data_IF_463968789220
#
_entry.id   IF_463968789220
#
_cell.length_a   1.000
_cell.length_b   1.000
_cell.length_c   1.000
_cell.angle_alpha   90.00
_cell.angle_beta   90.00
_cell.angle_gamma   90.00
#
_symmetry.space_group_name_H-M   'P 1'
#
loop_
_entity.id
_entity.type
_entity.pdbx_description
1 polymer ?
#
# COMPACT_ATOMS: atom_id res chain seq x y z
N UNK A 1 19.36 18.00 -26.59
CA UNK A 1 19.33 16.25 -26.67
C UNK A 1 19.49 16.73 -24.74
N UNK A 2 18.43 16.55 -24.06
CA UNK A 2 18.38 16.73 -22.96
C UNK A 2 17.80 15.07 -22.05
N UNK A 3 18.55 14.69 -21.01
CA UNK A 3 18.63 13.39 -20.35
C UNK A 3 17.17 13.12 -20.17
N UNK A 4 16.65 12.16 -20.38
CA UNK A 4 15.28 11.35 -19.92
C UNK A 4 15.61 10.94 -18.44
N UNK A 5 14.77 11.59 -16.94
CA UNK A 5 14.86 11.21 -15.73
C UNK A 5 14.31 10.07 -15.52
N UNK A 6 15.03 8.60 -15.69
CA UNK A 6 14.68 7.60 -15.28
C UNK A 6 13.91 7.52 -14.05
N UNK A 7 12.66 7.66 -13.68
CA UNK A 7 12.05 7.15 -12.38
C UNK A 7 12.47 5.44 -12.09
N UNK A 8 13.63 5.47 -11.00
CA UNK A 8 13.62 4.14 -10.55
C UNK A 8 12.54 3.89 -8.95
N UNK A 9 11.40 3.97 -9.49
CA UNK A 9 10.92 3.44 -7.54
C UNK A 9 11.07 2.38 -7.30
N UNK A 10 11.75 2.30 -5.87
CA UNK A 10 12.65 0.86 -5.28
C UNK A 10 11.96 0.50 -4.08
N UNK A 11 11.28 -1.09 -4.37
CA UNK A 11 10.33 -1.80 -2.82
C UNK A 11 10.36 -3.01 -3.79
N UNK A 12 10.46 -3.94 -2.51
CA UNK A 12 10.94 -5.31 -2.30
C UNK A 12 9.17 -6.28 -2.54
N UNK A 13 9.25 -7.06 -3.21
CA UNK A 13 7.41 -7.77 -3.30
C UNK A 13 6.57 -7.62 -4.17
N UNK A 14 5.62 -8.77 -4.34
CA UNK A 14 4.53 -8.69 -5.18
C UNK A 14 3.73 -7.34 -6.23
N UNK A 15 3.90 -7.46 -7.41
CA UNK A 15 3.38 -6.08 -7.61
C UNK A 15 1.92 -6.51 -8.14
N UNK A 16 0.72 -6.26 -7.52
CA UNK A 16 -0.21 -6.26 -7.60
C UNK A 16 -1.03 -5.19 -8.86
N UNK A 17 -0.83 -5.52 -10.18
CA UNK A 17 -0.77 -4.50 -10.98
C UNK A 17 -2.51 -4.05 -11.46
N UNK A 18 -2.92 -3.32 -10.81
CA UNK A 18 -4.28 -2.98 -11.07
C UNK A 18 -4.73 -2.20 -12.69
N UNK A 19 -3.89 -2.94 -13.56
CA UNK A 19 -3.73 -2.21 -14.68
C UNK A 19 -5.16 -2.39 -15.97
N UNK A 20 -5.93 -3.93 -16.09
CA UNK A 20 -6.20 -4.10 -16.24
C UNK A 20 -8.12 -4.65 -16.22
N UNK A 21 -8.76 -3.99 -14.88
CA UNK A 21 -9.86 -4.46 -15.17
C UNK A 21 -10.60 -3.46 -14.04
N UNK A 22 -10.73 -2.67 -15.27
CA UNK A 22 -12.00 -1.33 -15.02
C UNK A 22 -13.56 -1.90 -14.36
N UNK A 23 -13.89 -2.45 -14.68
CA UNK A 23 -15.19 -3.57 -14.22
C UNK A 23 -15.57 -3.87 -13.13
N UNK A 24 -14.29 -4.48 -12.66
CA UNK A 24 -14.29 -5.55 -11.16
C UNK A 24 -13.74 -4.43 -9.89
N UNK A 25 -13.19 -3.64 -10.35
CA UNK A 25 -12.07 -2.66 -9.34
C UNK A 25 -13.13 -1.41 -8.49
N UNK A 26 -14.77 -1.56 -8.61
CA UNK A 26 -15.54 -0.89 -8.20
C UNK A 26 -15.65 -0.70 -6.74
N UNK A 27 -14.95 -1.79 -6.19
CA UNK A 27 -15.30 -2.00 -4.43
C UNK A 27 -13.87 -1.83 -3.55
N UNK A 28 -12.78 -2.24 -3.69
CA UNK A 28 -11.48 -1.92 -2.72
C UNK A 28 -11.01 -0.86 -3.13
N UNK A 29 -11.31 -0.18 -4.55
CA UNK A 29 -10.82 1.37 -4.68
C UNK A 29 -11.77 2.18 -3.58
N UNK A 30 -13.08 2.25 -3.82
CA UNK A 30 -14.28 2.95 -2.91
C UNK A 30 -13.85 2.42 -1.61
N UNK A 31 -13.52 1.13 -0.99
CA UNK A 31 -12.89 1.48 0.16
C UNK A 31 -11.62 1.69 0.76
N UNK A 32 -11.09 2.10 -0.31
CA UNK A 32 -9.65 3.01 -0.03
C UNK A 32 -10.16 4.55 0.42
N UNK A 33 -10.67 5.27 -1.16
CA UNK A 33 -11.11 6.24 -0.61
C UNK A 33 -12.15 6.36 0.45
N UNK A 34 -12.92 5.69 0.60
CA UNK A 34 -14.09 6.26 2.00
C UNK A 34 -13.09 5.83 3.23
N UNK A 35 -12.30 5.30 2.91
CA UNK A 35 -11.67 4.80 4.74
C UNK A 35 -10.85 6.14 4.48
N UNK A 36 -9.81 6.61 3.37
CA UNK A 36 -8.68 7.44 3.09
C UNK A 36 -9.90 8.82 4.36
N UNK A 37 -11.19 9.29 3.17
CA UNK A 37 -12.17 10.01 3.67
C UNK A 37 -12.76 10.37 4.89
N UNK A 38 -12.47 8.94 5.55
CA UNK A 38 -13.18 8.55 6.84
C UNK A 38 -12.05 9.06 7.93
N UNK A 39 -10.81 8.98 7.35
CA UNK A 39 -9.26 9.36 7.90
C UNK A 39 -9.22 10.51 7.43
N UNK A 40 -10.08 11.34 7.13
CA UNK A 40 -9.80 13.45 6.56
C UNK A 40 -8.41 13.22 6.27
N UNK A 41 -8.50 12.56 5.14
CA UNK A 41 -6.77 12.23 4.70
C UNK A 41 -6.76 13.45 3.20
N UNK A 42 -5.83 14.19 3.13
CA UNK A 42 -5.41 15.03 1.71
C UNK A 42 -6.15 13.80 0.82
N UNK A 43 -5.59 12.68 0.60
CA UNK A 43 -5.38 11.73 -0.24
C UNK A 43 -6.86 11.33 -0.95
N UNK A 44 -7.69 11.46 0.26
CA UNK A 44 -9.58 11.67 -0.55
C UNK A 44 -9.79 12.36 -1.69
N UNK A 45 -9.21 13.72 -1.91
CA UNK A 45 -9.57 14.58 -2.55
C UNK A 45 -8.99 15.16 -3.82
N UNK A 46 -7.47 14.20 -3.98
CA UNK A 46 -7.04 14.40 -5.55
C UNK A 46 -7.10 13.64 -6.50
N UNK A 47 -7.08 13.64 -7.72
CA UNK A 47 -7.71 12.76 -8.67
C UNK A 47 -6.80 12.32 -8.75
N UNK A 48 -7.21 10.48 -8.73
CA UNK A 48 -6.20 9.38 -8.60
C UNK A 48 -5.73 8.90 -10.09
N UNK A 49 -4.99 8.99 -10.22
CA UNK A 49 -4.39 7.84 -11.68
C UNK A 49 -4.85 6.10 -11.46
N UNK A 50 -4.75 5.54 -10.03
CA UNK A 50 -4.31 4.33 -9.84
C UNK A 50 -3.74 4.26 -8.52
N UNK A 51 -3.37 2.67 -7.90
CA UNK A 51 -2.44 2.31 -7.23
C UNK A 51 -1.70 1.38 -7.41
N UNK A 52 -0.75 0.70 -6.60
CA UNK A 52 -0.06 -0.73 -6.76
C UNK A 52 0.08 -0.51 -4.82
N UNK A 53 -0.41 -1.91 -5.07
CA UNK A 53 -0.41 -2.70 -3.92
C UNK A 53 1.08 -3.64 -4.06
N UNK A 54 1.93 -3.95 -2.98
CA UNK A 54 3.09 -4.78 -2.04
C UNK A 54 2.97 -4.93 -0.68
N UNK A 55 3.01 -6.68 -1.23
CA UNK A 55 2.84 -7.73 0.09
C UNK A 55 3.95 -7.84 0.52
N UNK A 56 4.74 -7.65 1.40
CA UNK A 56 5.66 -8.24 2.08
C UNK A 56 5.78 -9.28 3.18
N UNK A 57 6.70 -10.39 2.76
CA UNK A 57 6.95 -11.55 3.51
C UNK A 57 7.19 -11.28 4.77
N UNK A 58 7.33 -12.36 5.82
CA UNK A 58 8.16 -12.19 6.82
C UNK A 58 9.47 -12.01 6.92
N UNK A 59 10.28 -12.52 6.10
CA UNK A 59 11.81 -12.58 5.08
C UNK A 59 12.02 -11.39 4.74
N UNK A 60 11.47 -10.18 4.42
CA UNK A 60 11.35 -9.73 3.16
C UNK A 60 11.96 -8.34 3.80
N UNK A 61 12.82 -7.35 3.61
CA UNK A 61 12.77 -6.01 3.87
C UNK A 61 11.64 -4.99 4.07
N UNK A 62 11.54 -4.86 5.50
CA UNK A 62 10.70 -4.19 6.46
C UNK A 62 10.55 -2.65 6.38
N UNK A 63 11.40 -2.15 5.27
CA UNK A 63 12.16 -0.46 5.57
C UNK A 63 11.36 0.14 4.37
N UNK A 64 10.60 1.26 4.28
CA UNK A 64 10.23 1.84 3.13
C UNK A 64 10.94 3.02 3.19
N UNK A 65 11.24 3.18 2.00
CA UNK A 65 11.87 4.64 1.39
C UNK A 65 10.87 5.20 0.40
N UNK A 66 11.28 6.80 0.40
CA UNK A 66 10.89 7.18 -0.41
C UNK A 66 10.76 7.31 -2.53
N UNK A 67 9.51 6.86 -2.77
CA UNK A 67 9.80 6.34 -4.06
C UNK A 67 9.96 7.87 -5.08
N UNK A 68 9.97 8.90 -4.39
CA UNK A 68 10.43 9.92 -5.58
C UNK A 68 10.82 11.00 -4.23
N UNK A 69 11.86 11.74 -4.85
CA UNK A 69 11.88 13.15 -3.99
C UNK A 69 11.09 14.22 -4.17
N UNK A 70 10.64 14.93 -2.67
CA UNK A 70 9.62 15.96 -2.70
C UNK A 70 9.83 16.46 -1.16
N UNK A 71 8.34 17.13 -0.69
CA UNK A 71 8.47 17.79 -0.29
C UNK A 71 7.05 16.93 1.11
N UNK A 72 7.40 16.53 1.73
CA UNK A 72 6.17 15.66 2.56
C UNK A 72 5.29 16.64 3.61
N UNK A 73 4.07 16.89 2.96
CA UNK A 73 2.72 17.61 3.04
C UNK A 73 1.68 16.89 4.21
N UNK A 74 1.91 15.09 4.84
CA UNK A 74 1.19 14.84 5.59
C UNK A 74 1.90 13.73 5.76
N UNK A 75 2.26 13.48 7.51
CA UNK A 75 2.58 12.07 7.30
C UNK A 75 2.27 11.80 9.12
N UNK A 76 1.29 10.69 9.07
CA UNK A 76 0.82 10.32 10.33
C UNK A 76 1.14 8.82 10.64
N UNK A 77 0.48 8.51 11.63
CA UNK A 77 -0.21 7.06 11.78
C UNK A 77 -1.30 7.04 12.01
N UNK A 78 -1.87 6.19 11.69
CA UNK A 78 -3.60 5.98 11.22
C UNK A 78 -4.02 4.54 12.76
N UNK A 79 -4.32 4.94 13.84
CA UNK A 79 -4.63 3.75 14.52
C UNK A 79 -6.01 3.09 13.78
N UNK A 80 -5.56 1.70 14.06
CA UNK A 80 -6.47 0.47 13.29
C UNK A 80 -6.90 -0.60 14.26
N UNK A 81 -7.24 -1.27 14.06
CA UNK A 81 -7.79 -3.19 14.95
C UNK A 81 -6.52 -3.93 14.33
N UNK A 82 -6.04 -4.62 15.36
CA UNK A 82 -4.83 -5.63 15.02
C UNK A 82 -5.95 -6.78 15.19
N UNK A 83 -5.92 -7.58 14.19
CA UNK A 83 -6.87 -8.45 14.23
C UNK A 83 -6.83 -9.89 12.79
N UNK A 84 -6.75 -10.87 13.24
CA UNK A 84 -6.72 -12.22 11.97
C UNK A 84 -7.88 -12.97 12.14
N UNK A 85 -8.87 -12.21 10.97
CA UNK A 85 -9.60 -12.54 10.11
C UNK A 85 -9.61 -14.59 9.91
N UNK A 86 -10.12 -15.18 10.64
CA UNK A 86 -10.28 -16.44 10.29
C UNK A 86 -11.54 -16.68 9.64
N UNK A 87 -11.46 -18.03 8.48
CA UNK A 87 -12.91 -18.59 7.65
C UNK A 87 -13.00 -19.92 9.28
N UNK A 88 -14.05 -19.72 9.88
CA UNK A 88 -14.62 -20.85 10.44
C UNK A 88 -15.80 -21.76 9.60
N UNK A 89 -15.34 -22.72 9.93
CA UNK A 89 -15.81 -23.97 8.49
C UNK A 89 -16.99 -24.99 9.14
N UNK A 90 -18.09 -25.68 8.85
CA UNK A 90 -19.14 -26.31 9.43
C UNK A 90 -18.94 -27.52 9.92
N UNK A 91 -18.45 -28.32 10.72
CA UNK A 91 -18.28 -29.20 11.61
C UNK A 91 -19.42 -30.40 11.21
N UNK A 92 -18.82 -31.36 10.05
CA UNK A 92 -19.36 -32.11 9.36
C UNK A 92 -20.20 -33.22 10.36
N UNK A 93 -21.70 -33.42 10.05
CA UNK A 93 -22.47 -33.54 10.57
C UNK A 93 -23.13 -33.81 12.12
N UNK A 94 -22.84 -32.56 12.30
CA UNK A 94 -22.84 -31.45 13.55
C UNK A 94 -24.56 -31.43 13.24
N UNK A 95 -25.49 -32.05 14.01
CA UNK A 95 -26.95 -31.96 13.84
C UNK A 95 -27.00 -30.17 14.78
N UNK A 96 -26.31 -29.73 15.26
CA UNK A 96 -26.29 -28.21 15.71
C UNK A 96 -26.13 -26.96 15.10
N UNK A 97 -25.29 -27.93 14.07
CA UNK A 97 -24.76 -26.62 12.58
C UNK A 97 -23.56 -25.88 13.45
N UNK A 98 -22.69 -26.77 14.14
CA UNK A 98 -21.58 -25.65 14.76
C UNK A 98 -20.73 -25.24 13.73
N UNK A 99 -19.68 -24.34 14.02
CA UNK A 99 -18.81 -24.01 13.46
C UNK A 99 -17.04 -24.22 14.11
N UNK A 100 -16.04 -25.09 13.59
CA UNK A 100 -14.82 -24.71 13.79
C UNK A 100 -14.01 -24.29 13.18
N UNK A 101 -12.85 -23.66 14.01
CA UNK A 101 -11.78 -23.17 13.14
C UNK A 101 -10.43 -24.11 12.60
N UNK A 102 -10.03 -24.12 11.21
CA UNK A 102 -9.14 -25.38 11.03
C UNK A 102 -7.90 -24.52 11.29
N UNK A 103 -7.52 -25.34 12.79
CA UNK A 103 -6.28 -24.96 13.42
C UNK A 103 -4.81 -24.61 12.83
N UNK A 104 -5.19 -25.40 11.48
CA UNK A 104 -3.81 -25.29 10.75
C UNK A 104 -3.73 -24.67 8.98
N UNK A 105 -4.80 -24.09 9.20
CA UNK A 105 -5.17 -23.06 7.80
C UNK A 105 -5.83 -22.06 8.29
N UNK A 106 -5.15 -21.23 8.95
CA UNK A 106 -4.96 -19.57 9.69
C UNK A 106 -5.06 -19.26 8.35
N UNK A 107 -5.86 -18.67 7.59
CA UNK A 107 -5.66 -17.56 5.93
C UNK A 107 -6.51 -16.34 6.56
N UNK A 108 -5.54 -15.49 6.45
CA UNK A 108 -6.45 -14.11 6.52
C UNK A 108 -7.76 -13.99 5.64
N UNK A 109 -8.34 -13.31 5.65
CA UNK A 109 -9.40 -12.59 4.94
C UNK A 109 -9.51 -11.84 4.06
N UNK A 110 -9.66 -12.19 2.38
CA UNK A 110 -9.61 -11.06 1.40
C UNK A 110 -10.89 -10.54 1.18
N UNK A 111 -10.86 -9.99 2.17
CA UNK A 111 -12.52 -8.95 2.29
C UNK A 111 -12.73 -7.95 2.49
N UNK A 112 -13.02 -6.90 1.46
CA UNK A 112 -13.32 -5.16 1.68
C UNK A 112 -13.64 -5.16 3.28
N UNK A 113 -12.22 -4.25 3.52
CA UNK A 113 -12.51 -3.88 5.08
C UNK A 113 -11.38 -4.53 6.07
N UNK A 114 -11.14 -5.22 5.74
CA UNK A 114 -9.84 -6.44 6.49
C UNK A 114 -8.99 -5.19 6.44
N UNK A 115 -8.10 -5.45 5.45
CA UNK A 115 -7.20 -3.71 5.34
C UNK A 115 -7.15 -2.91 5.71
N UNK A 116 -8.45 -2.40 5.61
CA UNK A 116 -8.90 -0.58 5.76
C UNK A 116 -9.27 -0.72 7.01
N UNK A 117 -9.47 -1.90 7.99
CA UNK A 117 -9.47 -1.24 9.69
C UNK A 117 -8.36 -2.03 10.59
N UNK A 118 -7.11 -2.21 9.68
CA UNK A 118 -6.33 -2.62 9.93
C UNK A 118 -5.01 -1.02 10.68
N UNK A 119 -4.29 -1.39 11.55
CA UNK A 119 -2.75 0.19 11.82
C UNK A 119 -2.47 0.50 10.79
N UNK A 120 -2.45 1.89 10.26
CA UNK A 120 -2.18 2.13 8.83
C UNK A 120 -0.60 3.60 9.30
N UNK A 121 0.15 3.32 8.55
CA UNK A 121 0.75 5.00 8.30
C UNK A 121 0.46 5.63 7.03
N UNK A 122 0.68 7.01 7.18
CA UNK A 122 0.19 7.85 5.70
C UNK A 122 0.77 8.97 5.61
N UNK A 123 2.09 8.42 4.47
CA UNK A 123 3.07 9.69 4.21
C UNK A 123 2.82 10.19 2.66
N UNK A 124 2.47 11.29 2.31
CA UNK A 124 2.09 12.14 1.04
C UNK A 124 3.33 12.78 1.09
N UNK A 125 3.72 13.11 -0.34
CA UNK A 125 4.90 13.79 -0.61
C UNK A 125 4.42 14.07 -2.17
N UNK A 126 4.22 15.41 -1.94
CA UNK A 126 4.65 16.79 -3.58
C UNK A 126 5.66 16.81 -3.82
N UNK A 127 5.76 15.68 -4.91
CA UNK A 127 7.00 15.29 -5.59
C UNK A 127 6.39 16.35 -7.16
N UNK A 128 7.76 16.80 -7.79
CA UNK A 128 7.66 17.78 -9.04
C UNK A 128 6.94 16.37 -10.35
N UNK A 129 6.70 15.76 -10.08
CA UNK A 129 5.65 14.52 -10.49
C UNK A 129 4.36 14.28 -10.44
N UNK A 130 3.91 15.78 -9.03
CA UNK A 130 2.62 15.40 -8.48
C UNK A 130 2.93 14.76 -7.15
N UNK A 131 1.57 14.50 -6.69
CA UNK A 131 1.49 14.15 -5.43
C UNK A 131 1.93 12.26 -5.36
N UNK A 132 2.42 11.85 -4.47
CA UNK A 132 2.38 10.70 -4.44
C UNK A 132 2.16 9.77 -2.66
N UNK A 133 1.13 9.23 -2.42
CA UNK A 133 1.08 8.74 -1.07
C UNK A 133 1.29 7.16 -0.42
N UNK A 134 1.76 7.36 0.23
CA UNK A 134 2.55 5.83 0.20
C UNK A 134 2.11 5.39 1.89
N UNK A 135 1.09 4.27 2.02
CA UNK A 135 0.16 4.07 3.13
C UNK A 135 0.85 2.26 3.75
N UNK A 136 1.65 2.25 3.82
CA UNK A 136 2.27 1.29 5.19
C UNK A 136 1.02 0.67 5.59
N UNK A 137 1.03 -0.60 5.61
CA UNK A 137 -0.36 -1.44 6.24
C UNK A 137 -0.15 -2.57 6.89
N UNK A 138 -1.01 -2.37 8.20
CA UNK A 138 -0.35 -3.81 8.98
C UNK A 138 -1.31 -4.82 8.84
N UNK A 139 -0.38 -6.08 8.46
CA UNK A 139 -1.19 -7.16 8.68
C UNK A 139 -1.65 -8.37 9.34
N UNK A 140 -2.64 -8.84 9.64
CA UNK A 140 -3.15 -10.16 10.70
C UNK A 140 -2.78 -9.41 11.87
N UNK A 141 -1.62 -10.44 12.76
CA UNK A 141 -1.02 -10.47 13.90
C UNK A 141 0.01 -9.12 13.64
N UNK A 142 0.20 -8.84 12.65
CA UNK A 142 1.90 -7.73 12.70
C UNK A 142 1.32 -6.11 12.14
N UNK A 143 1.19 -5.21 13.07
CA UNK A 143 1.00 -4.07 12.57
C UNK A 143 1.50 -2.74 13.39
N UNK A 144 2.80 -3.50 13.74
CA UNK A 144 3.73 -1.78 14.04
C UNK A 144 4.19 -1.54 13.10
N UNK A 145 3.40 -0.23 12.59
CA UNK A 145 4.23 0.92 11.59
C UNK A 145 5.13 1.81 12.70
N UNK A 146 5.86 2.31 11.80
CA UNK A 146 6.23 3.56 12.61
C UNK A 146 6.77 4.27 11.24
N UNK A 147 6.34 5.64 11.42
CA UNK A 147 6.51 6.93 10.31
C UNK A 147 7.80 7.63 10.92
N UNK A 148 8.36 7.37 10.11
CA UNK A 148 9.83 8.46 10.54
C UNK A 148 9.93 9.48 9.76
N UNK A 149 9.34 9.62 8.56
CA UNK A 149 9.18 11.02 7.30
C UNK A 149 8.77 11.61 8.72
N UNK A 150 8.98 13.27 8.02
CA UNK A 150 8.34 14.22 9.01
C UNK A 150 7.70 15.63 8.43
N UNK A 151 5.96 15.42 8.62
CA UNK A 151 5.31 17.11 7.91
C UNK A 151 6.21 18.03 7.90
N UNK A 152 6.77 18.76 6.53
CA UNK A 152 7.20 19.91 6.16
C UNK A 152 8.58 20.10 5.62
N UNK A 153 9.35 18.20 5.73
CA UNK A 153 10.45 18.42 5.46
C UNK A 153 10.65 17.92 4.18
N UNK A 154 11.92 18.19 3.50
CA UNK A 154 11.95 17.61 2.28
C UNK A 154 12.80 16.45 1.90
N UNK A 155 12.26 15.51 1.65
CA UNK A 155 13.20 14.06 1.10
C UNK A 155 13.39 14.21 -0.04
N UNK A 156 14.95 13.56 -0.26
CA UNK A 156 15.81 12.95 -1.72
C UNK A 156 15.02 11.13 -1.41
N UNK A 157 15.04 10.75 -2.61
CA UNK A 157 14.46 10.02 -3.34
C UNK A 157 15.50 9.04 -2.42
N UNK A 158 14.48 7.56 -1.90
CA UNK A 158 15.42 6.72 -1.54
C UNK A 158 15.47 6.99 0.20
N UNK A 159 15.46 8.19 0.75
CA UNK A 159 15.47 8.27 1.98
C UNK A 159 14.23 7.40 2.55
N UNK A 160 14.82 7.18 4.07
CA UNK A 160 13.77 6.10 4.60
C UNK A 160 12.64 7.19 5.26
N UNK A 161 11.36 6.37 5.23
CA UNK A 161 9.93 6.98 5.36
C UNK A 161 9.25 6.32 6.45
N UNK A 162 9.40 5.20 6.81
CA UNK A 162 8.77 4.15 7.56
C UNK A 162 9.14 2.79 7.82
N UNK A 163 8.78 2.04 8.84
CA UNK A 163 9.11 0.46 8.75
C UNK A 163 8.30 -0.01 9.86
N UNK A 164 8.19 -1.38 9.47
CA UNK A 164 7.47 -2.30 10.37
C UNK A 164 8.48 -3.16 11.50
N UNK A 165 7.98 -2.99 12.90
CA UNK A 165 8.89 -3.73 13.43
C UNK A 165 9.11 -4.95 13.84
N UNK A 166 8.21 -5.64 12.85
CA UNK A 166 8.05 -7.31 12.53
C UNK A 166 7.01 -7.10 11.49
N UNK A 167 7.61 -8.57 10.24
CA UNK A 167 7.32 -8.97 9.17
C UNK A 167 5.60 -9.46 8.93
N UNK A 168 5.14 -9.28 7.48
CA UNK A 168 3.79 -9.57 7.51
C UNK A 168 3.15 -8.72 6.89
N UNK A 169 3.03 -7.42 6.15
CA UNK A 169 2.26 -6.28 6.40
C UNK A 169 2.63 -6.17 4.56
N UNK A 170 1.65 -4.71 4.16
CA UNK A 170 1.25 -4.71 3.03
C UNK A 170 1.78 -2.70 2.67
N UNK A 171 1.74 -2.61 1.80
CA UNK A 171 2.35 -0.97 1.35
C UNK A 171 1.53 -0.64 0.21
N UNK A 172 0.80 0.13 0.13
CA UNK A 172 -0.59 0.67 -1.24
C UNK A 172 0.82 2.07 -1.50
N UNK A 173 1.18 2.50 -2.91
CA UNK A 173 1.26 3.67 -3.46
C UNK A 173 0.27 4.27 -3.93
N UNK A 174 0.06 5.46 -3.91
CA UNK A 174 -0.66 6.27 -4.56
C UNK A 174 -0.57 7.59 -5.53
N UNK A 175 -0.89 6.98 -6.86
CA UNK A 175 -0.54 8.21 -7.57
C UNK A 175 -1.34 9.46 -8.09
N UNK A 176 -0.97 10.73 -7.76
CA UNK A 176 -1.90 11.67 -8.80
C UNK A 176 -1.95 11.05 -10.49
N UNK A 177 -3.39 11.93 -10.55
CA UNK A 177 -3.42 11.75 -12.25
C UNK A 177 -1.88 12.47 -13.09
N UNK A 178 -1.91 13.62 -12.84
CA UNK A 178 -1.32 14.39 -13.34
C UNK A 178 0.53 13.41 -13.25
N UNK A 179 0.81 12.69 -12.57
CA UNK A 179 1.84 11.92 -12.74
C UNK A 179 2.24 10.61 -13.33
N UNK A 180 1.13 10.69 -14.18
CA UNK A 180 0.90 9.70 -15.92
C UNK A 180 2.08 8.52 -15.48
N UNK A 181 1.71 7.24 -14.70
CA UNK A 181 2.63 6.49 -14.00
C UNK A 181 2.29 5.51 -14.82
N UNK A 182 3.34 4.79 -15.64
CA UNK A 182 3.42 3.44 -16.45
C UNK A 182 3.75 2.54 -15.83
N UNK A 183 3.05 1.72 -14.82
CA UNK A 183 3.35 0.51 -13.61
C UNK A 183 4.11 -0.38 -14.90
N UNK A 184 5.29 -1.06 -14.86
CA UNK A 184 5.72 -2.01 -15.48
C UNK A 184 5.97 -3.32 -14.84
N UNK A 185 5.81 -3.95 -13.35
CA UNK A 185 5.55 -4.56 -12.85
C UNK A 185 4.86 -5.64 -13.20
N UNK A 186 4.22 -7.11 -13.00
CA UNK A 186 3.70 -7.85 -12.88
C UNK A 186 3.18 -8.58 -11.30
N UNK A 187 1.58 -9.02 -11.83
CA UNK A 187 0.86 -9.44 -10.53
C UNK A 187 1.71 -10.66 -10.54
N UNK A 188 1.82 -11.36 -9.16
CA UNK A 188 2.58 -12.84 -8.58
C UNK A 188 4.03 -12.88 -8.83
N UNK A 189 4.63 -11.55 -9.75
CA UNK A 189 6.37 -11.54 -9.62
C UNK A 189 6.80 -10.98 -8.15
N UNK A 190 7.72 -11.47 -7.73
CA UNK A 190 8.65 -11.04 -6.64
C UNK A 190 9.93 -9.72 -7.52
N UNK A 191 9.96 -8.84 -7.14
CA UNK A 191 10.48 -8.03 -7.14
C UNK A 191 11.63 -7.51 -5.80
N UNK A 192 13.12 -7.54 -6.84
CA UNK A 192 13.82 -6.94 -5.51
C UNK A 192 13.92 -5.54 -5.26
N UNK A 193 14.22 -4.81 -4.06
CA UNK A 193 14.16 -3.34 -4.00
C UNK A 193 15.66 -3.11 -4.33
N UNK A 194 15.29 -1.71 -4.76
CA UNK A 194 16.03 -1.57 -6.25
C UNK A 194 15.45 -1.65 -7.79
N UNK A 195 14.73 -2.39 -7.71
CA UNK A 195 14.38 -2.50 -9.05
C UNK A 195 13.10 -1.61 -9.66
N UNK A 196 13.21 -1.61 -10.80
CA UNK A 196 12.47 -0.61 -11.34
C UNK A 196 11.18 -1.34 -11.44
N UNK A 197 9.77 -1.40 -10.81
CA UNK A 197 8.66 -1.56 -10.96
C UNK A 197 7.46 -0.44 -11.73
N UNK A 198 7.83 1.13 -11.79
CA UNK A 198 7.19 1.45 -12.60
C UNK A 198 7.84 2.87 -13.46
N UNK A 199 7.30 3.85 -13.86
CA UNK A 199 7.75 5.00 -14.89
C UNK A 199 6.83 5.92 -14.59
N UNK A 200 7.02 7.24 -14.34
CA UNK A 200 6.27 8.54 -14.42
C UNK A 200 6.61 9.72 -15.71
N UNK A 201 5.21 9.97 -15.76
CA UNK A 201 5.50 10.75 -17.70
C UNK A 201 4.93 11.94 -17.34
N UNK A 202 5.30 12.41 -16.11
CA UNK A 202 4.36 13.77 -16.00
C UNK A 202 3.63 14.67 -17.19
N UNK A 203 2.58 14.97 -17.02
CA UNK A 203 2.01 15.77 -18.19
C UNK A 203 2.50 17.41 -17.77
N UNK A 204 2.73 17.70 -18.75
CA UNK A 204 2.91 19.01 -18.78
C UNK A 204 4.52 19.98 -18.66
N UNK A 205 5.64 18.73 -19.12
CA UNK A 205 7.06 19.74 -19.04
C UNK A 205 7.24 19.98 -20.61
#
# INVERSE_FOLDING_TARGET
MFFLSSLFLSVFSCVLLFRALYFRLNRHVCHLADSLHADRTEVAVFPLLGAVDHFLNTTDYHRQHAPVGGKVIESREIQGVTYLGVQAVPIEGDAKGRTHIVRRKLNALDEPGYEFMQMRGLVVIQSKIGKVAILPMGMAQVSSIVVTAKKGTTLAKGDEISYFQFGDSDIVLVFERASNVSITAQPGVHYNSGTRIAMAYPVGE
#
